data_IF_239322530317
#
_entry.id   IF_239322530317
#
_cell.length_a   1.000
_cell.length_b   1.000
_cell.length_c   1.000
_cell.angle_alpha   90.00
_cell.angle_beta   90.00
_cell.angle_gamma   90.00
#
_symmetry.space_group_name_H-M   'P 1'
#
loop_
_entity.id
_entity.type
_entity.pdbx_description
1 polymer ?
#
# COMPACT_ATOMS: atom_id res chain seq x y z
N UNK A 1 4.63 -15.11 8.98
CA UNK A 1 5.85 -14.03 9.50
C UNK A 1 5.12 -12.95 10.29
N UNK A 2 5.68 -12.98 11.35
CA UNK A 2 5.00 -11.59 12.06
C UNK A 2 5.85 -10.54 11.60
N UNK A 3 4.68 -9.40 12.17
CA UNK A 3 5.88 -8.10 12.22
C UNK A 3 6.55 -7.55 12.78
N UNK A 4 6.71 -8.41 13.83
CA UNK A 4 8.58 -8.36 14.59
C UNK A 4 9.65 -9.23 13.59
N UNK A 5 9.21 -10.02 13.12
CA UNK A 5 10.30 -10.60 12.11
C UNK A 5 10.38 -9.38 10.92
N UNK A 6 9.73 -8.70 10.99
CA UNK A 6 9.71 -7.85 9.50
C UNK A 6 10.53 -6.55 9.62
N UNK A 7 9.96 -6.47 11.12
CA UNK A 7 10.76 -5.00 11.68
C UNK A 7 12.07 -5.40 11.86
N UNK A 8 12.79 -6.82 12.32
CA UNK A 8 13.67 -7.50 12.53
C UNK A 8 15.17 -7.10 11.26
N UNK A 9 13.90 -7.67 9.88
CA UNK A 9 14.83 -7.71 8.42
C UNK A 9 15.22 -6.37 8.29
N UNK A 10 14.19 -5.28 8.55
CA UNK A 10 14.09 -3.73 7.85
C UNK A 10 14.80 -2.88 9.08
N UNK A 11 15.23 -2.84 9.88
CA UNK A 11 15.46 -1.97 11.04
C UNK A 11 14.23 -0.92 11.26
N UNK A 12 14.50 0.01 11.34
CA UNK A 12 13.69 1.38 11.36
C UNK A 12 12.33 1.29 10.25
N UNK A 13 11.67 0.95 10.76
CA UNK A 13 10.47 1.18 9.27
C UNK A 13 9.48 2.48 9.62
N UNK A 14 9.67 3.15 8.18
CA UNK A 14 8.55 4.07 8.16
C UNK A 14 7.20 3.67 7.97
N UNK A 15 6.42 4.64 8.16
CA UNK A 15 5.03 4.68 7.88
C UNK A 15 4.89 3.64 6.92
N UNK A 16 5.26 3.70 4.97
CA UNK A 16 5.56 2.89 4.32
C UNK A 16 5.49 2.29 4.47
N UNK A 17 6.39 1.34 5.29
CA UNK A 17 6.46 0.03 5.07
C UNK A 17 5.91 -0.74 6.37
N UNK A 18 5.13 0.05 7.05
CA UNK A 18 3.57 -0.24 7.92
C UNK A 18 2.48 -0.72 7.40
N UNK A 19 2.28 0.54 6.22
CA UNK A 19 1.32 -0.01 5.49
C UNK A 19 1.46 -0.82 4.23
N UNK A 20 2.66 -1.36 3.68
CA UNK A 20 3.17 -2.43 2.74
C UNK A 20 2.74 -4.22 3.75
N UNK A 21 3.37 -3.78 4.42
CA UNK A 21 3.18 -5.32 5.71
C UNK A 21 1.80 -5.89 5.67
N UNK A 22 0.89 -4.55 6.11
CA UNK A 22 -0.47 -4.89 6.10
C UNK A 22 -1.02 -5.21 5.18
N UNK A 23 -0.75 -4.21 3.95
CA UNK A 23 -1.42 -4.43 2.45
C UNK A 23 -1.28 -6.08 1.96
N UNK A 24 0.46 -6.55 1.94
CA UNK A 24 0.82 -7.80 1.67
C UNK A 24 0.29 -8.72 2.19
N UNK A 25 0.46 -8.45 3.98
CA UNK A 25 -0.61 -9.27 4.30
C UNK A 25 -2.30 -9.95 4.37
N UNK A 26 -2.85 -8.69 4.14
CA UNK A 26 -3.80 -8.64 3.83
C UNK A 26 -3.92 -9.82 2.50
N UNK A 27 -3.73 -9.28 1.51
CA UNK A 27 -3.87 -10.15 0.27
C UNK A 27 -2.81 -11.11 0.31
N UNK A 28 -2.31 -11.67 0.99
CA UNK A 28 -1.49 -13.14 1.45
C UNK A 28 -2.54 -14.01 1.83
N UNK A 29 -3.18 -13.37 2.99
CA UNK A 29 -4.39 -14.16 3.75
C UNK A 29 -5.25 -14.25 2.62
N UNK A 30 -5.91 -13.57 1.74
CA UNK A 30 -6.82 -13.88 0.68
C UNK A 30 -6.57 -14.81 -0.32
N UNK A 31 -5.03 -14.83 -0.51
CA UNK A 31 -4.98 -15.84 -1.41
C UNK A 31 -4.54 -17.01 -0.85
N UNK A 32 -4.09 -17.42 0.68
CA UNK A 32 -4.03 -18.57 1.41
C UNK A 32 -5.27 -19.05 1.59
N UNK A 33 -6.56 -18.31 1.71
CA UNK A 33 -7.96 -18.42 1.59
C UNK A 33 -8.72 -19.41 0.58
N UNK A 34 -8.16 -18.91 -0.76
CA UNK A 34 -8.33 -19.43 -1.80
C UNK A 34 -7.42 -21.14 -1.86
N UNK A 35 -6.71 -21.47 -1.13
CA UNK A 35 -5.86 -22.86 -1.74
C UNK A 35 -4.59 -22.09 -2.10
N UNK A 36 -4.03 -20.70 -2.00
CA UNK A 36 -3.04 -20.65 -2.62
C UNK A 36 -1.78 -20.54 -1.40
N UNK A 37 -0.49 -21.21 -2.44
CA UNK A 37 0.53 -22.17 -1.89
C UNK A 37 1.67 -20.76 -1.28
N UNK A 38 1.32 -19.42 -2.35
CA UNK A 38 2.51 -18.53 -1.65
C UNK A 38 3.09 -18.30 -0.45
N UNK A 39 3.91 -18.08 -0.48
CA UNK A 39 4.56 -17.46 1.32
C UNK A 39 4.20 -16.09 1.10
N UNK A 40 4.28 -15.17 2.32
CA UNK A 40 4.08 -13.88 2.14
C UNK A 40 4.86 -13.18 1.95
N UNK A 41 6.53 -13.60 1.95
CA UNK A 41 7.48 -13.05 1.34
C UNK A 41 6.77 -12.62 -0.20
N UNK A 42 6.54 -13.55 -1.15
CA UNK A 42 5.99 -12.91 -2.25
C UNK A 42 4.52 -11.58 -2.57
N UNK A 43 4.30 -11.38 -1.48
CA UNK A 43 3.60 -10.84 -1.57
C UNK A 43 3.79 -8.98 -0.66
N UNK A 44 5.07 -8.86 -0.21
CA UNK A 44 6.01 -7.49 -0.07
C UNK A 44 6.78 -7.22 -0.81
N UNK A 45 6.33 -6.03 -1.32
CA UNK A 45 7.07 -5.50 -1.82
C UNK A 45 8.81 -5.27 -1.45
N UNK A 46 9.28 -5.78 -1.61
CA UNK A 46 11.21 -5.79 -1.77
C UNK A 46 11.25 -4.18 -2.46
N UNK A 47 11.23 -3.01 -2.19
CA UNK A 47 12.49 -2.08 -2.79
C UNK A 47 13.70 -1.64 -2.23
N UNK A 48 14.18 -2.34 -3.13
CA UNK A 48 15.86 -2.77 -2.79
C UNK A 48 16.51 -1.08 -2.95
N UNK A 49 15.45 -0.36 -3.86
CA UNK A 49 15.87 0.96 -4.04
C UNK A 49 14.65 1.54 -3.62
N UNK A 50 14.82 2.92 -3.18
CA UNK A 50 13.23 3.74 -3.08
C UNK A 50 13.07 3.81 -4.82
N UNK A 51 11.90 3.65 -4.82
CA UNK A 51 11.17 3.81 -6.16
C UNK A 51 11.52 5.52 -6.51
N UNK A 52 12.30 5.46 -7.77
CA UNK A 52 12.12 6.97 -8.18
C UNK A 52 11.04 7.10 -8.79
N UNK A 53 9.35 6.42 -8.33
CA UNK A 53 8.47 7.46 -8.31
C UNK A 53 8.44 9.24 -8.43
N UNK A 54 8.64 9.12 -9.41
CA UNK A 54 7.71 11.26 -9.31
C UNK A 54 6.61 10.76 -9.04
N UNK A 55 7.00 12.18 -8.10
CA UNK A 55 5.25 11.83 -7.19
C UNK A 55 4.15 12.22 -8.23
N UNK A 56 3.03 11.44 -8.74
CA UNK A 56 2.08 11.22 -9.56
C UNK A 56 1.06 13.11 -9.22
N UNK A 57 1.36 13.28 -9.90
CA UNK A 57 0.56 14.35 -10.00
C UNK A 57 -1.31 13.85 -9.82
N UNK A 58 -1.26 14.67 -8.61
CA UNK A 58 -2.87 13.80 -8.46
C UNK A 58 -4.31 14.71 -9.99
N UNK A 59 -4.35 13.92 -10.67
CA UNK A 59 -5.15 14.42 -11.60
C UNK A 59 -6.41 15.26 -11.39
N UNK A 60 -7.17 15.95 -11.60
CA UNK A 60 -8.33 16.72 -11.23
C UNK A 60 -9.58 15.65 -11.23
N UNK A 61 -9.62 14.39 -11.94
CA UNK A 61 -10.67 13.20 -12.48
C UNK A 61 -10.03 12.97 -10.65
N UNK A 62 -9.11 13.07 -9.67
CA UNK A 62 -8.72 11.58 -9.36
C UNK A 62 -8.72 12.26 -7.40
N UNK A 63 -8.59 13.70 -7.68
CA UNK A 63 -9.20 14.89 -6.98
C UNK A 63 -10.36 15.10 -6.98
N UNK A 64 -11.49 14.86 -7.64
CA UNK A 64 -13.03 14.87 -7.96
C UNK A 64 -13.34 13.29 -6.79
N UNK A 65 -13.14 12.35 -7.53
CA UNK A 65 -13.51 11.28 -7.00
C UNK A 65 -12.81 11.37 -5.80
N UNK A 66 -12.25 11.66 -4.92
CA UNK A 66 -11.88 11.43 -3.59
C UNK A 66 -12.72 12.70 -2.96
N UNK A 67 -13.13 13.72 -3.01
CA UNK A 67 -13.95 14.41 -2.87
C UNK A 67 -15.58 14.15 -2.36
N UNK A 68 -15.69 13.68 -4.10
CA UNK A 68 -17.49 12.58 -3.47
C UNK A 68 -17.32 11.70 -2.54
N UNK A 69 -15.71 10.71 -2.19
CA UNK A 69 -16.25 9.79 -1.22
C UNK A 69 -16.36 10.67 0.38
N UNK A 70 -15.69 11.51 0.41
CA UNK A 70 -15.66 12.51 1.82
C UNK A 70 -16.80 13.12 2.14
N UNK A 71 -17.93 13.04 0.58
CA UNK A 71 -19.24 13.99 1.02
C UNK A 71 -18.83 15.87 0.80
N UNK A 72 -17.48 16.15 0.30
CA UNK A 72 -17.11 17.15 0.47
C UNK A 72 -17.70 17.73 -0.91
N UNK A 73 -18.78 19.35 -1.15
CA UNK A 73 -18.93 19.77 -1.99
C UNK A 73 -17.95 20.04 -3.09
N UNK A 74 -17.75 19.73 -4.17
CA UNK A 74 -16.35 20.17 -5.04
C UNK A 74 -17.14 21.12 -5.92
N UNK A 75 -17.01 22.48 -6.01
CA UNK A 75 -16.59 23.76 -7.03
C UNK A 75 -15.52 23.62 -8.26
N UNK A 76 -15.55 22.94 -8.96
CA UNK A 76 -14.57 23.14 -10.50
C UNK A 76 -15.10 24.56 -10.70
N UNK A 77 -13.50 25.22 -10.29
CA UNK A 77 -13.91 26.27 -11.65
C UNK A 77 -13.26 26.18 -12.47
N UNK A 78 -13.70 26.39 -13.66
CA UNK A 78 -13.67 26.09 -15.06
C UNK A 78 -12.64 27.72 -15.38
#
# INVERSE_FOLDING_TARGET
MVWAEYRARFGTLNLGHRLEFLFGRSDWVRHASHGGKEPLDKFLRYYDEPPQEKPAEASAASLEMIARMFGAPVEVRR
#
